data_IF_326988464948
#
_entry.id   IF_326988464948
#
_cell.length_a   1.000
_cell.length_b   1.000
_cell.length_c   1.000
_cell.angle_alpha   90.00
_cell.angle_beta   90.00
_cell.angle_gamma   90.00
#
_symmetry.space_group_name_H-M   'P 1'
#
loop_
_entity.id
_entity.type
_entity.pdbx_description
1 polymer ?
#
# COMPACT_ATOMS: atom_id res chain seq x y z
N UNK A 1 6.37 -26.58 0.99
CA UNK A 1 5.53 -25.33 0.61
C UNK A 1 5.59 -24.18 0.00
N UNK A 2 4.55 -24.04 -1.04
CA UNK A 2 4.41 -22.49 -1.17
C UNK A 2 3.84 -21.61 -0.23
N UNK A 3 4.46 -20.26 -0.11
CA UNK A 3 3.30 -19.74 0.55
C UNK A 3 2.30 -18.77 -0.58
N UNK A 4 1.50 -18.78 -0.11
CA UNK A 4 0.17 -17.78 -0.77
C UNK A 4 0.03 -16.88 -0.20
N UNK A 5 0.10 -15.67 -0.93
CA UNK A 5 0.01 -14.06 -0.80
C UNK A 5 -1.57 -14.27 -1.50
N UNK A 6 -2.40 -13.12 -0.52
CA UNK A 6 -3.50 -12.62 -1.16
C UNK A 6 -3.40 -11.82 -2.34
N UNK A 7 -2.39 -11.10 -2.24
CA UNK A 7 -1.88 -9.68 -3.19
C UNK A 7 -0.51 -10.47 -3.65
N UNK A 8 -0.47 -10.67 -5.36
CA UNK A 8 0.98 -10.67 -5.72
C UNK A 8 1.18 -9.71 -7.13
N UNK A 9 2.27 -9.89 -7.75
CA UNK A 9 2.35 -8.28 -8.84
C UNK A 9 1.17 -8.90 -9.83
N UNK A 10 0.81 -8.13 -9.93
CA UNK A 10 -0.79 -8.69 -11.04
C UNK A 10 -1.95 -8.62 -10.87
N UNK A 11 -1.83 -8.63 -9.23
CA UNK A 11 -3.10 -8.48 -8.58
C UNK A 11 -3.71 -6.94 -8.27
N UNK A 12 -4.84 -6.86 -8.28
CA UNK A 12 -5.23 -5.59 -7.70
C UNK A 12 -5.70 -5.25 -6.15
N UNK A 13 -5.17 -4.22 -6.07
CA UNK A 13 -5.28 -4.07 -4.38
C UNK A 13 -6.92 -3.54 -3.99
N UNK A 14 -7.52 -4.03 -3.05
CA UNK A 14 -8.79 -3.55 -2.47
C UNK A 14 -8.48 -2.31 -0.94
N UNK A 15 -8.62 -1.31 -2.27
CA UNK A 15 -8.79 0.07 -1.07
C UNK A 15 -9.67 0.08 -0.24
N UNK A 16 -9.52 0.56 1.02
CA UNK A 16 -10.43 0.59 2.34
C UNK A 16 -10.96 2.00 1.80
N UNK A 17 -11.99 2.04 1.71
CA UNK A 17 -13.09 3.42 1.90
C UNK A 17 -12.47 4.28 3.10
N UNK A 18 -12.45 3.80 4.06
CA UNK A 18 -12.09 4.69 5.38
C UNK A 18 -10.47 5.19 5.68
N UNK A 19 -9.73 4.30 4.64
CA UNK A 19 -8.43 4.66 4.88
C UNK A 19 -7.57 5.87 3.83
N UNK A 20 -8.94 6.23 3.26
CA UNK A 20 -8.91 7.44 2.30
C UNK A 20 -9.58 9.00 2.76
N UNK A 21 -9.84 8.38 4.07
CA UNK A 21 -10.15 9.56 5.09
C UNK A 21 -9.17 10.76 5.78
N UNK A 22 -9.07 11.92 5.59
CA UNK A 22 -8.31 12.75 6.17
C UNK A 22 -8.18 12.85 8.11
N UNK A 23 -7.78 11.93 8.49
CA UNK A 23 -7.62 12.10 9.85
C UNK A 23 -6.17 12.77 11.07
N UNK A 24 -6.18 13.38 11.65
CA UNK A 24 -5.67 14.37 12.38
C UNK A 24 -5.60 13.70 13.71
N UNK A 25 -3.95 14.01 14.44
CA UNK A 25 -3.75 13.92 15.77
C UNK A 25 -4.67 15.04 16.65
N UNK A 26 -3.86 14.85 17.52
CA UNK A 26 -4.37 15.85 18.84
C UNK A 26 -3.66 17.07 18.00
N UNK A 27 -2.48 16.97 17.41
CA UNK A 27 -1.58 18.21 17.10
C UNK A 27 -1.51 18.59 15.56
N UNK A 28 -2.89 18.25 15.20
CA UNK A 28 -3.16 18.31 13.76
C UNK A 28 -2.18 17.32 12.68
N UNK A 29 -1.22 16.93 12.86
CA UNK A 29 -0.20 16.08 11.78
C UNK A 29 -1.21 14.98 11.55
N UNK A 30 -1.57 14.93 9.98
CA UNK A 30 -2.25 13.65 9.69
C UNK A 30 -1.70 12.21 10.38
N UNK A 31 -3.04 11.56 10.30
CA UNK A 31 -2.49 10.25 10.57
C UNK A 31 -2.56 9.44 9.25
N UNK A 32 -1.16 8.26 9.13
CA UNK A 32 -1.32 7.44 7.72
C UNK A 32 -2.24 6.25 8.53
N UNK A 33 -3.21 5.62 7.59
CA UNK A 33 -3.93 4.48 7.77
C UNK A 33 -3.07 3.70 6.62
N UNK A 34 -3.62 2.55 7.18
CA UNK A 34 -3.41 0.49 6.35
C UNK A 34 -4.09 0.86 4.55
N UNK A 35 -3.95 0.88 4.13
CA UNK A 35 -4.97 0.96 2.63
C UNK A 35 -5.73 -0.31 2.67
N UNK A 36 -5.02 -1.16 3.40
CA UNK A 36 -6.22 -2.46 3.15
C UNK A 36 -6.96 -2.74 4.19
N UNK A 37 -7.31 -1.90 5.54
CA UNK A 37 -7.66 -2.43 6.81
C UNK A 37 -7.80 -1.34 7.79
N UNK A 38 -7.86 0.11 7.24
CA UNK A 38 -7.96 1.42 7.73
C UNK A 38 -7.29 1.17 9.10
N UNK A 39 -6.10 0.59 9.35
CA UNK A 39 -5.50 0.22 10.74
C UNK A 39 -5.10 2.11 10.89
N UNK A 40 -4.57 2.45 12.11
CA UNK A 40 -3.49 3.38 11.84
C UNK A 40 -2.27 2.88 12.21
N UNK A 41 -1.05 3.57 11.05
CA UNK A 41 0.23 2.61 10.95
C UNK A 41 1.10 3.38 11.98
N UNK A 42 1.95 2.87 12.85
CA UNK A 42 2.54 3.43 13.37
C UNK A 42 4.27 3.78 12.85
N UNK A 43 5.44 3.98 13.03
CA UNK A 43 6.21 4.09 12.33
C UNK A 43 6.69 3.03 11.81
N UNK A 44 7.54 3.96 10.52
CA UNK A 44 8.07 2.49 9.67
C UNK A 44 6.80 1.56 8.68
N UNK A 45 6.36 2.24 7.83
CA UNK A 45 5.22 1.79 7.18
C UNK A 45 5.48 1.24 6.10
N UNK A 46 5.07 -0.14 5.37
CA UNK A 46 5.35 -0.85 4.02
C UNK A 46 4.38 0.27 3.01
N UNK A 47 5.05 0.13 1.92
CA UNK A 47 4.45 0.95 0.65
C UNK A 47 4.43 -0.37 -0.24
N UNK A 48 3.27 -0.33 -1.49
CA UNK A 48 2.38 -0.95 -2.47
C UNK A 48 2.73 -0.17 -3.31
N UNK A 49 3.44 -0.34 -4.44
CA UNK A 49 3.34 0.85 -5.73
C UNK A 49 1.99 -0.05 -6.64
N UNK A 50 1.85 0.87 -7.09
CA UNK A 50 0.15 0.47 -8.44
C UNK A 50 0.26 1.34 -9.61
N UNK A 51 -0.09 0.34 -10.79
CA UNK A 51 -0.40 1.25 -12.00
C UNK A 51 -2.20 0.82 -12.44
N UNK A 52 -2.19 1.61 -13.31
CA UNK A 52 -3.34 1.78 -13.66
C UNK A 52 -4.68 1.58 -12.93
N UNK A 53 -4.64 2.55 -11.56
CA UNK A 53 -5.78 2.46 -10.88
C UNK A 53 -5.32 1.46 -9.53
N UNK A 54 -5.23 0.25 -9.72
CA UNK A 54 -4.58 -0.40 -8.17
C UNK A 54 -4.12 -2.10 -8.60
N UNK A 55 -3.36 -1.93 -10.10
CA UNK A 55 -2.77 -3.33 -10.43
C UNK A 55 -1.15 -3.05 -9.90
N UNK A 56 -0.95 -4.41 -8.83
CA UNK A 56 0.33 -3.95 -8.06
C UNK A 56 1.14 -4.34 -8.91
N UNK A 57 2.39 -3.56 -8.55
CA UNK A 57 3.76 -4.00 -9.65
C UNK A 57 4.85 -4.12 -8.48
N UNK A 58 6.01 -4.64 -8.93
CA UNK A 58 7.03 -4.74 -8.29
C UNK A 58 7.81 -3.46 -7.51
N UNK A 59 7.98 -2.81 -6.44
CA UNK A 59 8.13 -1.79 -5.61
C UNK A 59 9.40 -1.28 -6.15
N UNK A 60 9.59 -0.03 -6.56
CA UNK A 60 10.43 0.55 -6.90
C UNK A 60 10.90 0.67 -8.61
N UNK A 61 9.45 0.14 -9.48
CA UNK A 61 9.46 -0.37 -10.82
C UNK A 61 8.72 0.79 -11.64
N UNK A 62 7.76 1.37 -11.06
CA UNK A 62 7.15 2.51 -11.30
C UNK A 62 7.91 3.75 -11.50
N UNK A 63 7.16 3.97 -12.50
CA UNK A 63 7.78 5.41 -12.79
C UNK A 63 6.68 6.68 -13.04
N UNK A 64 7.38 7.52 -12.45
CA UNK A 64 5.82 8.72 -11.76
C UNK A 64 5.50 9.66 -13.48
N UNK A 65 6.43 9.81 -14.74
CA UNK A 65 6.25 9.87 -15.85
C UNK A 65 5.69 9.20 -16.65
N UNK A 66 5.03 8.01 -16.06
CA UNK A 66 4.07 6.87 -17.01
C UNK A 66 2.47 7.50 -16.49
N UNK A 67 1.59 7.80 -17.94
CA UNK A 67 0.36 7.81 -17.73
C UNK A 67 -0.22 6.65 -17.06
N UNK A 68 -0.04 5.38 -16.64
CA UNK A 68 -0.55 4.50 -15.68
C UNK A 68 -0.38 4.22 -14.65
N UNK A 69 1.09 5.41 -13.94
CA UNK A 69 1.19 4.71 -12.77
C UNK A 69 0.75 5.81 -11.58
N UNK A 70 -0.30 4.94 -10.86
CA UNK A 70 -1.17 5.28 -9.73
C UNK A 70 -0.55 5.65 -8.49
N UNK A 71 0.55 5.41 -8.36
CA UNK A 71 1.26 6.00 -6.76
C UNK A 71 1.37 5.04 -6.03
N UNK A 72 2.26 4.90 -4.49
CA UNK A 72 2.55 4.31 -3.82
C UNK A 72 1.92 4.75 -2.59
N UNK A 73 1.17 3.71 -2.10
CA UNK A 73 -0.29 3.76 -0.90
C UNK A 73 0.64 2.86 0.28
N UNK A 74 0.20 3.38 1.87
CA UNK A 74 0.85 2.68 2.97
C UNK A 74 0.29 1.64 3.29
N UNK A 75 1.07 0.40 3.70
CA UNK A 75 0.08 -1.02 4.53
C UNK A 75 0.71 -1.13 5.52
N UNK A 76 0.02 -1.68 6.54
CA UNK A 76 0.30 -2.04 7.85
C UNK A 76 0.93 -3.39 8.23
N UNK A 77 1.72 -3.76 9.24
CA UNK A 77 2.27 -4.87 9.16
C UNK A 77 1.90 -5.97 9.27
N UNK A 78 0.88 -5.72 9.84
CA UNK A 78 -0.49 -7.32 9.14
C UNK A 78 -0.79 -7.68 7.81
N UNK A 79 -0.74 -6.33 7.57
CA UNK A 79 -1.60 -6.43 5.86
C UNK A 79 -0.65 -6.74 5.01
N UNK A 80 0.88 -6.49 5.29
CA UNK A 80 1.92 -6.64 4.47
C UNK A 80 2.22 -8.18 4.34
N UNK A 81 2.14 -8.81 5.32
CA UNK A 81 1.95 -10.49 5.83
C UNK A 81 0.97 -11.04 4.14
N UNK A 82 0.54 -11.01 4.11
CA UNK A 82 -0.74 -10.94 2.95
C UNK A 82 -0.34 -10.86 1.24
N UNK A 83 0.79 -9.66 0.96
CA UNK A 83 1.68 -9.50 0.14
C UNK A 83 2.73 -9.94 -0.15
N UNK A 84 3.12 -10.05 -1.47
CA UNK A 84 4.45 -10.77 -1.93
C UNK A 84 5.19 -9.77 -1.23
N UNK A 85 6.40 -10.07 -1.29
CA UNK A 85 7.64 -9.37 -0.66
C UNK A 85 8.57 -8.47 -2.17
N UNK A 86 8.01 -8.84 -2.75
CA UNK A 86 8.41 -8.58 -3.88
C UNK A 86 8.04 -7.22 -4.69
N UNK A 87 6.52 -7.09 -4.35
CA UNK A 87 5.56 -5.81 -4.14
C UNK A 87 5.99 -5.09 -3.35
N UNK A 88 6.19 -5.34 -2.13
CA UNK A 88 6.61 -4.41 -0.82
C UNK A 88 7.69 -3.75 -0.63
N UNK A 89 7.71 -2.16 -0.21
CA UNK A 89 9.25 -1.76 -0.14
C UNK A 89 9.08 -0.66 1.06
N UNK A 90 9.93 0.11 1.22
CA UNK A 90 9.71 1.21 2.47
C UNK A 90 10.79 2.15 1.67
N UNK A 91 10.08 3.74 1.76
CA UNK A 91 10.34 4.84 1.02
C UNK A 91 11.49 5.40 1.98
#
# INVERSE_FOLDING_TARGET
>A
MTNTYKYEIGSHLSFNEKACQNLQDKDGNSIERCTLCARKIGSNPFYVETMYGAEIIAFGTGDQRDAGYSGCFPVGSECAKHITPEALGRL
#
